data_IF_444878270336
#
_entry.id   IF_444878270336
#
_cell.length_a   1.000
_cell.length_b   1.000
_cell.length_c   1.000
_cell.angle_alpha   90.00
_cell.angle_beta   90.00
_cell.angle_gamma   90.00
#
_symmetry.space_group_name_H-M   'P 1'
#
loop_
_entity.id
_entity.type
_entity.pdbx_description
1 polymer ?
#
# COMPACT_ATOMS: atom_id res chain seq x y z
N UNK A 1 65.46 -3.87 -23.52
CA UNK A 1 64.22 -4.11 -22.46
C UNK A 1 63.40 -2.81 -22.82
N UNK A 2 62.55 -2.75 -23.94
CA UNK A 2 61.90 -1.67 -24.28
C UNK A 2 60.42 -1.55 -23.62
N UNK A 3 60.22 -0.27 -22.81
CA UNK A 3 59.14 0.51 -22.48
C UNK A 3 57.77 0.56 -23.54
N UNK A 4 56.81 -0.27 -23.25
CA UNK A 4 55.55 0.34 -23.07
C UNK A 4 55.13 1.46 -23.24
N UNK A 5 54.58 2.77 -24.45
CA UNK A 5 54.28 4.05 -24.27
C UNK A 5 53.06 3.85 -24.08
N UNK A 6 53.13 4.87 -22.96
CA UNK A 6 51.29 5.29 -22.69
C UNK A 6 50.92 6.16 -23.84
N UNK A 7 49.27 5.88 -25.03
CA UNK A 7 48.86 6.48 -25.08
C UNK A 7 47.72 6.99 -24.96
N UNK A 8 47.17 7.70 -24.30
CA UNK A 8 46.37 8.73 -24.14
C UNK A 8 45.17 8.80 -24.70
N UNK A 9 44.34 7.77 -25.28
CA UNK A 9 43.06 8.48 -26.33
C UNK A 9 41.94 9.01 -25.33
N UNK A 10 42.06 10.43 -26.38
CA UNK A 10 40.60 11.19 -25.64
C UNK A 10 39.69 10.51 -26.68
N UNK A 11 38.53 10.79 -26.19
CA UNK A 11 37.43 9.44 -26.73
C UNK A 11 36.47 10.77 -27.44
N UNK A 12 36.61 11.60 -28.83
CA UNK A 12 35.87 12.22 -29.42
C UNK A 12 35.46 11.56 -30.96
N UNK A 13 34.23 11.48 -31.09
CA UNK A 13 33.68 11.16 -32.06
C UNK A 13 33.44 10.01 -32.90
N UNK A 14 31.93 9.98 -33.16
CA UNK A 14 31.04 9.03 -34.06
C UNK A 14 31.67 8.55 -34.86
N UNK A 15 32.01 7.40 -35.38
CA UNK A 15 31.49 6.57 -37.07
C UNK A 15 31.79 5.34 -36.95
N UNK A 16 30.79 4.84 -37.24
CA UNK A 16 30.92 3.17 -37.82
C UNK A 16 32.36 2.70 -38.81
N UNK A 17 32.82 1.22 -38.58
CA UNK A 17 33.20 0.28 -39.27
C UNK A 17 34.25 -0.43 -39.34
N UNK A 18 33.87 -1.84 -38.82
CA UNK A 18 34.17 -2.70 -38.80
C UNK A 18 35.48 -3.36 -39.97
N UNK A 19 36.43 -3.62 -39.53
CA UNK A 19 37.24 -4.61 -40.24
C UNK A 19 37.88 -5.81 -39.19
N UNK A 20 37.12 -7.18 -39.44
CA UNK A 20 38.12 -8.27 -39.02
C UNK A 20 39.63 -7.89 -38.94
N UNK A 21 40.49 -8.14 -38.13
CA UNK A 21 41.51 -9.10 -38.73
C UNK A 21 41.87 -10.08 -36.86
N UNK A 22 41.82 -11.20 -36.92
CA UNK A 22 42.86 -11.85 -36.01
C UNK A 22 43.80 -11.72 -35.22
N UNK A 23 44.18 -11.13 -33.98
CA UNK A 23 45.21 -11.34 -33.36
C UNK A 23 45.36 -12.05 -32.08
N UNK A 24 45.53 -13.11 -31.80
CA UNK A 24 45.33 -13.97 -31.02
C UNK A 24 46.22 -12.97 -29.59
N UNK A 25 46.05 -12.56 -28.57
CA UNK A 25 46.55 -11.65 -27.40
C UNK A 25 47.51 -12.71 -26.72
N UNK A 26 48.62 -12.32 -26.96
CA UNK A 26 50.16 -12.50 -25.67
C UNK A 26 49.20 -12.48 -24.32
N UNK A 27 49.19 -13.68 -23.50
CA UNK A 27 48.60 -13.11 -22.31
C UNK A 27 49.45 -12.65 -21.00
N UNK A 28 49.80 -11.76 -21.21
CA UNK A 28 50.62 -10.56 -20.74
C UNK A 28 50.42 -9.39 -20.87
N UNK A 29 49.44 -8.95 -21.39
CA UNK A 29 49.39 -7.26 -21.85
C UNK A 29 47.71 -7.54 -22.12
N UNK A 30 46.58 -7.92 -20.81
CA UNK A 30 45.55 -7.87 -20.94
C UNK A 30 45.10 -6.32 -20.57
N UNK A 31 44.50 -5.61 -21.10
CA UNK A 31 43.96 -3.97 -20.51
C UNK A 31 43.16 -4.92 -19.73
N UNK A 32 44.02 -3.57 -18.60
CA UNK A 32 43.25 -3.23 -16.84
C UNK A 32 41.73 -2.97 -17.66
N UNK A 33 40.70 -3.69 -17.65
CA UNK A 33 39.43 -2.85 -17.64
C UNK A 33 39.40 -2.38 -16.45
N UNK A 34 39.14 -1.17 -15.94
CA UNK A 34 38.38 -0.10 -15.00
C UNK A 34 37.36 -0.49 -15.22
N UNK A 35 36.73 -1.77 -14.59
CA UNK A 35 35.80 -1.78 -14.29
C UNK A 35 35.33 -0.43 -13.33
N UNK A 36 35.13 0.54 -13.84
CA UNK A 36 33.87 1.32 -13.18
C UNK A 36 32.78 0.27 -12.56
N UNK A 37 32.86 0.57 -11.19
CA UNK A 37 31.83 -0.49 -10.25
C UNK A 37 30.69 -0.30 -10.68
N UNK A 38 29.83 -1.47 -11.33
CA UNK A 38 28.85 -1.56 -11.03
C UNK A 38 27.61 -0.49 -11.28
N UNK A 39 26.54 -0.22 -11.71
CA UNK A 39 25.65 0.75 -11.35
C UNK A 39 24.91 0.20 -10.12
N UNK A 40 25.57 0.56 -8.93
CA UNK A 40 24.16 0.51 -7.72
C UNK A 40 23.10 0.79 -7.79
N UNK A 41 22.14 0.40 -9.06
CA UNK A 41 20.81 0.14 -8.80
C UNK A 41 20.43 -0.58 -7.99
N UNK A 42 20.94 -0.09 -6.10
CA UNK A 42 19.97 -0.67 -5.35
C UNK A 42 18.18 -0.52 -5.90
N UNK A 43 18.02 -1.95 -6.14
CA UNK A 43 16.70 -1.98 -6.30
C UNK A 43 16.31 -2.03 -4.99
N UNK A 44 16.05 -0.75 -4.27
CA UNK A 44 15.07 -0.64 -2.95
C UNK A 44 13.74 -1.27 -3.60
N UNK A 45 13.79 -2.55 -3.47
CA UNK A 45 12.40 -3.60 -3.66
C UNK A 45 11.25 -2.68 -2.72
N UNK A 46 10.05 -1.83 -2.52
CA UNK A 46 9.93 -1.22 -1.58
C UNK A 46 9.33 -2.25 -0.39
N UNK A 47 8.80 -2.12 0.77
CA UNK A 47 8.36 -3.08 1.88
C UNK A 47 7.05 -3.18 1.08
N UNK A 48 6.16 -4.43 1.42
CA UNK A 48 5.00 -4.50 1.66
C UNK A 48 4.79 -4.80 2.89
N UNK A 49 3.65 -4.08 3.20
CA UNK A 49 3.01 -4.11 4.85
C UNK A 49 1.72 -4.68 4.64
N UNK A 50 1.29 -6.28 5.26
CA UNK A 50 0.07 -6.60 5.55
C UNK A 50 -0.69 -6.04 6.67
N UNK A 51 -1.59 -6.70 6.44
CA UNK A 51 -2.61 -6.35 7.32
C UNK A 51 -4.01 -7.37 7.16
N UNK A 52 -4.14 -7.75 8.31
CA UNK A 52 -5.44 -9.06 8.70
C UNK A 52 -5.98 -9.19 9.15
N UNK A 53 -7.39 -9.27 9.71
CA UNK A 53 -8.39 -9.00 10.64
C UNK A 53 -8.27 -9.74 11.72
N UNK A 54 -8.31 -11.14 11.52
CA UNK A 54 -7.93 -12.09 12.29
C UNK A 54 -9.10 -12.44 12.46
N UNK A 55 -10.12 -11.69 13.24
CA UNK A 55 -11.79 -11.62 13.59
C UNK A 55 -12.24 -11.24 12.68
N UNK A 56 -14.16 -11.04 12.74
CA UNK A 56 -14.27 -10.16 12.04
C UNK A 56 -14.41 -8.96 11.99
N UNK A 57 -14.85 -7.86 11.11
CA UNK A 57 -15.03 -6.19 10.83
C UNK A 57 -16.25 -6.27 10.84
N UNK A 58 -16.88 -5.35 11.07
CA UNK A 58 -18.06 -5.05 11.48
C UNK A 58 -18.03 -3.43 11.13
N UNK A 59 -18.96 -2.75 9.97
CA UNK A 59 -18.94 -1.88 9.06
C UNK A 59 -20.38 -1.70 9.52
N UNK A 60 -20.36 -0.66 9.57
CA UNK A 60 -22.12 0.01 9.71
C UNK A 60 -22.67 1.38 8.92
N UNK A 61 -23.64 1.66 7.99
CA UNK A 61 -23.73 2.50 7.16
C UNK A 61 -25.14 3.24 8.29
N UNK A 62 -25.39 4.54 7.77
CA UNK A 62 -26.57 5.28 8.06
C UNK A 62 -27.55 5.18 6.99
N UNK A 63 -28.89 5.61 7.63
CA UNK A 63 -29.87 5.71 6.22
C UNK A 63 -29.98 6.19 5.48
N UNK A 64 -28.88 7.53 5.35
CA UNK A 64 -28.17 8.45 3.61
C UNK A 64 -27.20 7.74 3.07
N UNK A 65 -26.49 6.13 3.86
CA UNK A 65 -25.72 6.10 3.14
C UNK A 65 -24.37 6.12 3.25
N UNK A 66 -24.22 7.46 4.48
CA UNK A 66 -22.78 7.50 4.89
C UNK A 66 -22.27 6.40 6.01
N UNK A 67 -20.90 6.55 6.02
CA UNK A 67 -20.64 5.50 6.99
C UNK A 67 -20.79 6.08 8.64
N UNK A 68 -20.81 5.02 9.17
CA UNK A 68 -21.68 5.10 10.80
C UNK A 68 -20.57 4.79 11.51
N UNK A 69 -19.96 3.03 11.25
CA UNK A 69 -19.02 3.23 12.50
C UNK A 69 -17.81 2.17 10.94
N UNK A 70 -17.09 2.13 11.77
CA UNK A 70 -15.24 1.54 10.87
C UNK A 70 -14.51 0.36 11.51
N UNK A 71 -14.32 -0.04 11.07
CA UNK A 71 -13.19 -1.13 11.54
C UNK A 71 -11.54 -0.88 11.37
N UNK A 72 -10.77 -1.13 12.37
CA UNK A 72 -9.18 -1.25 11.94
C UNK A 72 -8.92 -2.20 11.90
N UNK A 73 -7.79 -2.20 10.74
CA UNK A 73 -7.06 -3.42 11.06
C UNK A 73 -5.58 -3.31 11.68
N UNK A 74 -5.67 -4.51 12.24
CA UNK A 74 -4.05 -4.71 12.56
C UNK A 74 -3.46 -6.05 11.53
N UNK A 75 -2.45 -6.48 12.10
CA UNK A 75 -1.19 -7.83 12.06
C UNK A 75 -1.97 -9.47 12.08
N UNK A 76 -3.28 -9.31 11.93
CA UNK A 76 -4.27 -9.98 12.37
C UNK A 76 -5.07 -10.53 13.66
N UNK A 77 -5.33 -8.59 14.02
CA UNK A 77 -5.97 -8.13 14.34
C UNK A 77 -7.07 -7.63 13.50
N UNK A 78 -8.25 -7.31 14.70
CA UNK A 78 -9.42 -5.84 14.27
C UNK A 78 -9.58 -5.49 15.47
N UNK A 79 -10.16 -3.91 15.28
CA UNK A 79 -10.82 -3.33 15.93
C UNK A 79 -12.30 -2.77 15.52
N UNK A 80 -13.49 -2.92 16.44
CA UNK A 80 -14.41 -2.63 15.18
C UNK A 80 -15.17 -1.53 16.03
N UNK A 81 -16.46 -1.22 15.49
CA UNK A 81 -17.27 -0.22 15.89
C UNK A 81 -16.59 1.35 16.56
N UNK A 82 -15.23 1.99 15.69
CA UNK A 82 -15.22 3.32 15.67
C UNK A 82 -15.97 3.90 15.15
N UNK A 83 -15.71 5.15 15.43
CA UNK A 83 -16.58 6.05 14.76
C UNK A 83 -15.61 7.37 13.88
N UNK A 84 -15.84 7.54 12.82
CA UNK A 84 -15.06 8.66 12.08
C UNK A 84 -15.89 9.89 12.55
N UNK A 85 -14.92 10.70 12.81
CA UNK A 85 -16.17 11.99 13.84
C UNK A 85 -15.37 13.20 12.66
N UNK A 86 -16.05 13.48 11.16
CA UNK A 86 -15.48 14.00 10.32
C UNK A 86 -14.60 13.51 9.53
N UNK A 87 -13.04 13.79 9.66
CA UNK A 87 -12.11 13.12 8.74
C UNK A 87 -11.16 12.67 10.16
N UNK A 88 -11.49 11.98 10.73
CA UNK A 88 -10.61 11.93 12.31
C UNK A 88 -11.27 10.46 13.22
N UNK A 89 -10.14 9.75 13.89
CA UNK A 89 -10.58 9.03 14.24
C UNK A 89 -9.86 9.03 15.51
N UNK A 90 -10.25 9.33 16.45
CA UNK A 90 -9.30 9.28 18.10
C UNK A 90 -9.21 8.18 18.72
N UNK A 91 -8.05 7.65 18.73
CA UNK A 91 -7.72 6.55 19.68
C UNK A 91 -7.52 6.79 21.17
N UNK A 92 -7.63 7.80 21.62
CA UNK A 92 -7.27 8.32 22.61
C UNK A 92 -7.83 7.76 23.71
N UNK A 93 -7.07 6.88 24.99
CA UNK A 93 -7.67 6.43 25.82
C UNK A 93 -8.40 5.27 25.27
N UNK A 94 -8.55 4.77 24.46
CA UNK A 94 -9.13 3.67 23.81
C UNK A 94 -7.75 2.49 23.99
N UNK A 95 -8.23 1.10 24.80
CA UNK A 95 -7.29 0.28 25.07
C UNK A 95 -6.52 -0.34 24.18
N UNK A 96 -5.49 -1.05 24.48
CA UNK A 96 -4.38 -1.83 23.82
C UNK A 96 -5.17 -2.30 22.88
N UNK A 97 -6.19 -2.98 22.24
CA UNK A 97 -6.68 -3.55 21.84
C UNK A 97 -7.58 -3.01 20.19
N UNK A 98 -7.12 -1.75 20.44
CA UNK A 98 -7.74 -0.82 19.68
C UNK A 98 -6.78 0.05 18.41
N UNK A 99 -5.71 0.27 19.24
CA UNK A 99 -4.56 0.86 18.20
C UNK A 99 -3.71 -0.27 17.28
N UNK A 100 -4.39 -0.21 16.51
CA UNK A 100 -3.75 -1.21 15.12
C UNK A 100 -2.28 -0.29 14.64
N UNK A 101 -2.34 0.53 14.56
CA UNK A 101 -1.24 1.45 13.65
C UNK A 101 -0.17 1.15 14.55
N UNK A 102 1.20 0.97 13.30
CA UNK A 102 2.56 1.17 12.86
C UNK A 102 3.01 2.53 12.82
N UNK A 103 4.44 3.22 13.70
CA UNK A 103 5.14 3.72 13.30
C UNK A 103 6.22 3.59 11.87
N UNK A 104 6.36 4.61 11.27
CA UNK A 104 7.36 4.27 9.97
C UNK A 104 8.30 4.56 10.56
N UNK A 105 9.77 3.48 10.32
CA UNK A 105 10.67 3.64 10.45
C UNK A 105 11.99 4.86 10.00
N UNK A 106 11.35 5.07 9.12
CA UNK A 106 12.03 5.92 8.14
C UNK A 106 11.03 6.56 7.47
N UNK A 107 11.46 7.86 6.03
CA UNK A 107 10.68 8.22 5.03
C UNK A 107 10.43 7.62 4.45
N UNK A 108 9.50 7.19 3.93
CA UNK A 108 8.47 6.56 2.39
C UNK A 108 7.64 6.98 2.33
N UNK A 109 7.59 6.62 0.41
CA UNK A 109 6.15 6.70 -0.39
C UNK A 109 5.15 5.46 -0.67
N UNK A 110 4.27 6.15 -0.04
CA UNK A 110 3.25 5.15 -0.58
C UNK A 110 2.72 4.47 -1.88
N UNK A 111 2.69 3.29 -2.48
CA UNK A 111 2.81 3.08 -4.21
C UNK A 111 1.69 2.45 -4.30
N UNK A 112 0.71 1.65 -3.26
CA UNK A 112 -0.18 1.04 -4.16
C UNK A 112 -0.82 0.57 -3.09
N UNK A 113 -2.50 0.27 -2.65
CA UNK A 113 -2.43 -0.25 -1.61
C UNK A 113 -3.52 -1.36 -2.34
N UNK A 114 -3.82 -2.66 -1.69
CA UNK A 114 -4.54 -3.52 -2.18
C UNK A 114 -5.53 -3.94 -0.92
N UNK A 115 -6.84 -4.74 -1.47
CA UNK A 115 -7.66 -4.69 -0.09
C UNK A 115 -8.43 -5.76 -0.35
N UNK A 116 -8.92 -6.36 -0.02
CA UNK A 116 -9.70 -7.09 0.07
C UNK A 116 -11.20 -7.78 1.65
N UNK A 117 -11.80 -7.93 0.88
CA UNK A 117 -13.45 -8.51 1.99
C UNK A 117 -13.94 -9.82 1.71
N UNK A 118 -14.18 -10.51 2.42
CA UNK A 118 -14.98 -11.58 2.54
C UNK A 118 -16.78 -11.28 3.61
N UNK A 119 -17.45 -11.17 2.92
CA UNK A 119 -18.97 -11.71 3.30
C UNK A 119 -19.03 -12.87 4.28
N UNK A 120 -19.60 -12.80 5.82
CA UNK A 120 -19.81 -13.56 6.75
C UNK A 120 -21.06 -13.82 6.97
N UNK A 121 -22.01 -13.05 6.85
CA UNK A 121 -23.16 -13.24 7.35
C UNK A 121 -24.44 -12.45 6.18
N UNK A 122 -25.15 -13.82 5.62
CA UNK A 122 -26.51 -13.37 4.71
C UNK A 122 -26.83 -12.32 4.79
N UNK A 123 -26.92 -11.05 4.58
CA UNK A 123 -27.60 -9.68 4.35
C UNK A 123 -28.44 -9.58 3.39
N UNK A 124 -29.81 -9.17 3.19
CA UNK A 124 -30.68 -8.63 1.81
C UNK A 124 -31.13 -7.24 1.99
N UNK A 125 -30.38 -6.69 1.11
CA UNK A 125 -30.65 -5.13 1.12
C UNK A 125 -31.24 -4.63 -0.15
N UNK A 126 -32.72 -4.69 -0.49
CA UNK A 126 -32.97 -5.04 -1.83
C UNK A 126 -33.11 -3.03 -2.60
N UNK A 127 -32.56 -3.55 -3.64
CA UNK A 127 -32.33 -2.25 -4.71
C UNK A 127 -31.20 -1.28 -4.16
N UNK A 128 -30.32 -1.88 -2.98
CA UNK A 128 -29.33 -1.49 -2.57
C UNK A 128 -27.95 -1.49 -3.11
N UNK A 129 -26.95 -0.84 -3.14
CA UNK A 129 -24.94 -1.87 -3.68
C UNK A 129 -24.99 -1.74 -2.37
N UNK A 130 -23.52 -2.28 -1.77
CA UNK A 130 -22.86 -2.23 -0.56
C UNK A 130 -20.97 -1.42 -1.47
N UNK A 131 -20.76 -0.20 -0.93
CA UNK A 131 -19.47 -0.04 -1.55
C UNK A 131 -18.24 0.11 -0.19
N UNK A 132 -17.57 -0.90 -0.10
CA UNK A 132 -16.29 -1.18 1.02
C UNK A 132 -15.27 -0.36 -0.12
N UNK A 133 -14.33 0.34 1.16
CA UNK A 133 -13.45 1.43 1.14
C UNK A 133 -12.37 1.05 2.05
N UNK A 134 -11.08 0.33 1.83
CA UNK A 134 -9.95 0.68 2.82
C UNK A 134 -9.35 2.01 2.34
N UNK A 135 -8.94 3.04 3.55
CA UNK A 135 -8.31 4.31 3.80
C UNK A 135 -7.33 4.04 4.83
N UNK A 136 -5.95 4.71 4.02
CA UNK A 136 -5.21 4.96 5.27
C UNK A 136 -5.23 6.26 5.69
N UNK A 137 -4.92 6.11 7.23
CA UNK A 137 -4.96 7.02 8.46
C UNK A 137 -3.13 7.61 8.58
N UNK A 138 -2.82 8.73 9.15
CA UNK A 138 -1.68 9.33 9.48
C UNK A 138 -2.34 10.04 11.03
N UNK A 139 -1.40 9.92 11.97
CA UNK A 139 -0.70 10.47 12.88
C UNK A 139 0.50 11.01 12.85
N UNK A 140 1.01 12.23 13.56
CA UNK A 140 2.45 12.38 14.44
C UNK A 140 2.88 11.86 15.46
N UNK A 141 3.56 11.32 15.33
CA UNK A 141 4.82 10.08 16.78
C UNK A 141 3.66 10.25 17.88
N UNK A 142 3.92 11.47 18.05
CA UNK A 142 3.15 11.48 19.96
C UNK A 142 2.02 11.40 19.82
N UNK A 143 1.07 11.12 18.83
CA UNK A 143 -0.84 11.50 18.51
C UNK A 143 -1.55 10.21 18.31
N UNK A 144 -2.55 10.07 18.87
CA UNK A 144 -3.62 9.06 18.90
C UNK A 144 -4.59 9.66 17.93
N UNK A 145 -4.75 10.60 17.25
CA UNK A 145 -5.99 11.30 16.52
C UNK A 145 -5.13 11.15 15.41
N UNK A 146 -5.74 9.81 14.04
CA UNK A 146 -5.45 9.95 13.02
C UNK A 146 -6.41 11.04 12.43
N UNK A 147 -5.91 11.12 10.64
CA UNK A 147 -6.19 11.93 9.96
C UNK A 147 -6.14 11.11 8.71
N UNK A 148 -7.12 11.04 7.72
CA UNK A 148 -7.41 10.33 6.65
C UNK A 148 -6.09 10.96 5.44
N UNK A 149 -5.30 10.02 5.15
CA UNK A 149 -4.60 10.59 3.93
C UNK A 149 -5.10 10.47 2.58
N UNK A 150 -5.08 11.95 1.88
CA UNK A 150 -6.13 12.02 0.55
C UNK A 150 -5.33 11.13 -0.42
N UNK A 151 -5.97 10.22 -0.84
CA UNK A 151 -5.46 9.44 -2.37
C UNK A 151 -4.77 8.28 -1.73
N UNK A 152 -4.96 7.79 -0.37
CA UNK A 152 -4.41 6.98 0.08
C UNK A 152 -5.41 5.73 0.37
N UNK A 153 -6.35 5.26 -0.32
CA UNK A 153 -7.47 4.42 -0.31
C UNK A 153 -7.00 3.35 -1.69
N UNK A 154 -8.31 2.55 -1.32
CA UNK A 154 -8.89 1.88 -1.75
C UNK A 154 -10.45 1.22 -1.56
N UNK A 155 -10.91 1.74 -3.01
CA UNK A 155 -12.24 1.38 -3.44
C UNK A 155 -12.51 0.14 -4.09
N UNK A 156 -13.08 -0.76 -3.20
CA UNK A 156 -12.83 -2.43 -3.26
C UNK A 156 -14.95 -2.63 -4.53
N UNK A 157 -14.72 -3.43 -5.83
CA UNK A 157 -15.41 -3.61 -6.61
C UNK A 157 -17.19 -3.93 -5.82
N UNK A 158 -18.13 -2.90 -6.01
CA UNK A 158 -19.34 -2.97 -5.14
C UNK A 158 -20.13 -4.38 -5.22
N UNK A 159 -20.16 -4.74 -4.17
CA UNK A 159 -21.16 -5.95 -3.58
C UNK A 159 -22.22 -5.99 -4.01
N UNK A 160 -23.26 -6.73 -4.53
CA UNK A 160 -24.74 -6.60 -4.70
C UNK A 160 -25.77 -6.48 -3.08
N UNK A 161 -26.96 -5.87 -3.08
CA UNK A 161 -27.65 -6.00 -1.86
C UNK A 161 -27.65 -6.97 -1.73
N UNK A 162 -28.10 -8.01 -2.32
CA UNK A 162 -27.96 -9.69 -1.39
C UNK A 162 -26.78 -10.21 -1.14
N UNK A 163 -26.14 -9.72 -0.21
CA UNK A 163 -24.74 -10.38 0.28
C UNK A 163 -24.88 -12.38 0.96
N UNK A 164 -24.69 -13.21 -0.19
CA UNK A 164 -24.49 -13.95 0.61
C UNK A 164 -22.91 -14.27 1.19
N UNK A 165 -23.21 -15.32 2.40
CA UNK A 165 -21.95 -15.92 2.91
C UNK A 165 -20.71 -16.57 2.41
N UNK A 166 -19.50 -15.60 2.06
CA UNK A 166 -18.75 -16.15 1.44
C UNK A 166 -18.67 -15.43 0.24
N UNK A 167 -19.23 -14.33 0.05
CA UNK A 167 -19.61 -13.21 -1.07
C UNK A 167 -18.43 -12.57 -0.54
N UNK A 168 -17.06 -12.34 -2.12
CA UNK A 168 -16.21 -11.39 -1.75
C UNK A 168 -16.18 -10.60 -3.15
N UNK A 169 -15.03 -9.51 -2.03
CA UNK A 169 -15.00 -8.28 -3.11
C UNK A 169 -12.98 -7.81 -2.80
N UNK A 170 -12.85 -7.53 -3.96
CA UNK A 170 -10.82 -7.06 -4.16
C UNK A 170 -11.12 -5.57 -4.74
N UNK A 171 -9.93 -4.84 -4.69
CA UNK A 171 -9.56 -3.75 -5.11
C UNK A 171 -8.24 -3.86 -5.03
N UNK A 172 -7.44 -2.50 -6.33
CA UNK A 172 -6.09 -2.62 -5.80
C UNK A 172 -5.98 -0.91 -6.32
N UNK A 173 -5.55 -0.14 -5.73
CA UNK A 173 -5.21 1.33 -6.01
C UNK A 173 -3.53 1.11 -6.33
N UNK A 174 -2.98 1.38 -7.41
CA UNK A 174 -1.29 1.59 -7.61
C UNK A 174 -1.08 2.96 -8.85
N UNK A 175 0.13 3.26 -8.85
CA UNK A 175 0.37 4.51 -9.47
C UNK A 175 0.46 5.71 -8.34
N UNK A 176 0.13 5.49 -6.82
CA UNK A 176 0.76 5.98 -5.60
C UNK A 176 1.95 6.54 -5.66
N UNK A 177 1.97 8.38 -5.20
CA UNK A 177 3.28 8.71 -5.01
C UNK A 177 3.21 10.03 -3.38
N UNK A 178 2.47 9.27 -2.20
CA UNK A 178 2.53 10.09 -0.84
C UNK A 178 3.65 9.93 -0.12
N UNK A 179 4.45 10.57 -0.05
CA UNK A 179 5.44 10.72 0.94
C UNK A 179 4.67 10.87 2.10
N UNK A 180 5.44 9.76 2.74
CA UNK A 180 5.29 9.62 4.78
C UNK A 180 6.77 9.99 5.52
N UNK A 181 6.63 10.82 6.31
CA UNK A 181 8.02 11.19 6.94
C UNK A 181 8.26 9.54 8.02
N UNK A 182 9.29 9.68 8.32
CA UNK A 182 10.04 8.80 9.34
C UNK A 182 8.36 9.09 10.66
N UNK A 183 8.55 8.04 11.71
CA UNK A 183 7.77 8.44 13.08
C UNK A 183 6.17 8.30 12.37
N UNK A 184 5.81 8.98 11.52
CA UNK A 184 4.65 9.15 11.36
C UNK A 184 3.85 7.53 11.73
N UNK A 185 2.49 7.81 12.29
CA UNK A 185 1.90 6.55 12.68
C UNK A 185 0.69 6.03 11.95
N UNK A 186 1.29 5.05 10.77
CA UNK A 186 -0.11 4.58 10.24
C UNK A 186 -1.28 3.85 10.87
N UNK A 187 -2.26 4.07 10.21
CA UNK A 187 -3.70 3.20 10.75
C UNK A 187 -4.69 2.57 9.28
N UNK A 188 -4.85 1.52 8.96
CA UNK A 188 -5.76 0.94 7.87
C UNK A 188 -7.05 1.13 8.57
N UNK A 189 -7.70 1.52 7.83
CA UNK A 189 -9.52 1.26 8.74
C UNK A 189 -10.21 0.83 7.19
N UNK A 190 -11.17 0.06 7.21
CA UNK A 190 -12.12 -0.60 6.20
C UNK A 190 -13.24 0.55 7.18
N UNK A 191 -14.34 0.85 5.85
CA UNK A 191 -15.75 1.89 6.00
C UNK A 191 -16.42 0.76 4.71
N UNK A 192 -17.57 1.23 5.26
CA UNK A 192 -19.11 0.81 4.45
C UNK A 192 -19.81 1.94 3.63
N UNK A 193 -20.19 1.95 2.69
CA UNK A 193 -21.56 3.04 2.53
C UNK A 193 -22.35 2.21 1.37
N UNK A 194 -23.82 2.66 1.14
CA UNK A 194 -24.62 2.16 0.43
C UNK A 194 -25.08 3.32 -0.08
N UNK A 195 -25.62 2.60 -1.80
CA UNK A 195 -26.01 3.55 -2.83
C UNK A 195 -27.26 2.82 -3.56
N UNK A 196 -28.41 3.51 -3.59
CA UNK A 196 -29.86 3.20 -4.03
C UNK A 196 -30.55 3.64 -2.64
N UNK A 197 -31.20 2.16 -2.53
CA UNK A 197 -32.29 2.81 -1.56
C UNK A 197 -31.66 3.20 -0.01
N UNK A 198 -31.97 4.54 0.84
CA UNK A 198 -31.51 4.35 1.60
C UNK A 198 -31.92 4.00 2.81
N UNK A 199 -31.23 3.05 3.86
CA UNK A 199 -31.07 2.13 4.60
C UNK A 199 -30.03 1.84 5.91
N UNK A 200 -30.08 1.63 6.25
CA UNK A 200 -29.43 1.12 7.57
C UNK A 200 -28.47 -0.33 7.22
N UNK A 201 -27.69 -0.74 7.12
CA UNK A 201 -26.78 -1.80 7.12
C UNK A 201 -25.49 -2.06 7.90
N UNK A 202 -25.85 -3.12 8.20
CA UNK A 202 -24.85 -3.77 9.17
C UNK A 202 -23.80 -4.95 8.36
N UNK A 203 -22.33 -4.81 7.66
CA UNK A 203 -21.68 -5.52 7.03
C UNK A 203 -20.76 -6.35 8.09
N UNK A 204 -20.77 -6.95 7.75
CA UNK A 204 -19.67 -8.36 9.06
C UNK A 204 -19.08 -9.33 7.91
N UNK A 205 -17.95 -9.08 8.41
CA UNK A 205 -17.35 -9.75 7.43
C UNK A 205 -15.47 -10.03 8.01
N UNK A 206 -14.75 -10.63 6.72
CA UNK A 206 -12.87 -10.92 6.87
C UNK A 206 -12.68 -9.99 6.23
N UNK A 207 -11.63 -9.06 6.27
CA UNK A 207 -10.78 -8.38 5.85
C UNK A 207 -9.41 -8.73 5.70
N UNK A 208 -9.12 -7.99 4.83
CA UNK A 208 -7.37 -8.23 4.49
C UNK A 208 -6.41 -6.56 3.78
N UNK A 209 -5.28 -6.82 3.54
CA UNK A 209 -5.01 -5.54 2.42
C UNK A 209 -3.27 -5.61 2.94
N UNK A 210 -3.06 -4.85 1.63
CA UNK A 210 -1.35 -4.89 2.04
C UNK A 210 -1.35 -3.39 1.15
N UNK A 211 -0.28 -2.87 1.81
CA UNK A 211 0.51 -1.38 1.46
C UNK A 211 1.85 -1.68 0.69
N UNK A 212 2.63 -0.84 -0.48
CA UNK A 212 3.52 -1.16 -0.72
C UNK A 212 4.18 0.22 -0.70
N UNK A 213 5.54 0.57 0.37
CA UNK A 213 6.16 1.47 0.39
C UNK A 213 7.40 1.27 0.35
N UNK A 214 8.08 2.11 -0.64
CA UNK A 214 9.47 2.58 -1.37
C UNK A 214 10.11 3.52 -0.67
#
# INVERSE_FOLDING_TARGET
MSGCYENNLSLTGYDNILPSYDYLPNPCCLPRIRGGLRSNTRFAFGSIIPFASGLPVILTTLASGLVSTVSALGFGSSATGLTVAGLTIDLTGTGALINEAFSMPRDGVIRSISAFYSNLLALTLVGTTVNITAQLYSAPPTSNIFTAIPGASVQLDPLPGVLAIGGTTSGITTGLSIPVPAETRLLLVFSATTTGIPIVATVTGYASAGIAIS
#
